data_IF_283708619180
#
_entry.id   IF_283708619180
#
_cell.length_a   1.000
_cell.length_b   1.000
_cell.length_c   1.000
_cell.angle_alpha   90.00
_cell.angle_beta   90.00
_cell.angle_gamma   90.00
#
_symmetry.space_group_name_H-M   'P 1'
#
loop_
_entity.id
_entity.type
_entity.pdbx_description
1 polymer ?
#
# COMPACT_ATOMS: atom_id res chain seq x y z
N UNK A 1 11.49 6.60 10.58
CA UNK A 1 10.51 7.63 10.74
C UNK A 1 9.36 6.54 10.65
N UNK A 2 8.13 7.04 11.77
CA UNK A 2 7.29 5.97 11.44
C UNK A 2 6.32 7.00 10.85
N UNK A 3 5.28 6.36 9.70
CA UNK A 3 4.41 7.04 9.08
C UNK A 3 2.98 6.20 9.43
N UNK A 4 1.66 6.67 9.21
CA UNK A 4 0.69 6.54 9.14
C UNK A 4 0.23 7.43 7.96
N UNK A 5 -0.90 6.39 7.25
CA UNK A 5 -1.72 6.30 6.20
C UNK A 5 -3.20 6.26 6.23
N UNK A 6 -4.29 7.32 6.54
CA UNK A 6 -5.93 6.78 6.70
C UNK A 6 -6.07 5.41 5.55
N UNK A 7 -7.06 4.73 5.96
CA UNK A 7 -7.71 3.44 5.13
C UNK A 7 -8.27 4.71 4.79
N UNK A 8 -9.02 5.95 4.45
CA UNK A 8 -10.53 6.29 3.96
C UNK A 8 -11.01 7.75 4.05
N UNK A 9 -9.75 8.31 5.62
CA UNK A 9 -10.22 9.56 6.04
C UNK A 9 -9.46 10.52 4.63
N UNK A 10 -10.31 11.56 4.45
CA UNK A 10 -9.86 12.37 3.09
C UNK A 10 -10.17 14.31 3.77
N UNK A 11 -8.83 14.53 3.34
CA UNK A 11 -8.85 16.28 3.59
C UNK A 11 -10.36 16.73 2.52
N UNK A 12 -10.29 18.26 2.76
CA UNK A 12 -11.16 19.02 2.03
C UNK A 12 -10.73 19.22 0.32
N UNK A 13 -9.90 19.03 -0.03
CA UNK A 13 -9.30 18.56 -1.75
C UNK A 13 -9.83 16.74 -2.23
N UNK A 14 -9.91 16.11 -1.08
CA UNK A 14 -10.22 14.49 -1.24
C UNK A 14 -9.31 13.68 -1.39
N UNK A 15 -7.89 14.63 -0.46
CA UNK A 15 -6.78 13.28 -0.28
C UNK A 15 -6.37 12.46 0.82
N UNK A 16 -5.98 11.34 0.79
CA UNK A 16 -5.89 10.34 1.99
C UNK A 16 -5.21 11.54 3.32
N UNK A 17 -5.63 11.57 4.49
CA UNK A 17 -5.03 12.14 5.89
C UNK A 17 -3.46 11.24 5.91
N UNK A 18 -3.08 11.70 6.25
CA UNK A 18 -1.27 10.81 6.00
C UNK A 18 -0.21 11.82 7.50
N UNK A 19 0.50 11.22 8.29
CA UNK A 19 1.49 12.13 8.78
C UNK A 19 2.85 11.09 9.35
N UNK A 20 3.36 11.98 9.58
CA UNK A 20 5.15 11.31 9.81
C UNK A 20 4.57 11.65 11.65
N UNK A 21 5.10 10.37 12.48
CA UNK A 21 4.92 10.74 13.64
C UNK A 21 6.16 11.45 14.74
N UNK A 22 7.25 11.08 14.32
CA UNK A 22 8.38 10.76 14.69
C UNK A 22 10.13 11.87 13.69
N UNK A 23 10.66 12.66 14.98
CA UNK A 23 12.41 12.75 13.54
C UNK A 23 11.88 14.08 13.52
N UNK A 24 12.54 14.88 12.78
CA UNK A 24 12.75 16.08 12.01
C UNK A 24 11.67 16.23 11.37
N UNK A 25 11.02 15.64 10.69
CA UNK A 25 10.02 15.57 9.16
C UNK A 25 8.48 15.21 10.39
N UNK A 26 8.67 15.73 11.52
CA UNK A 26 7.08 15.22 12.05
C UNK A 26 6.10 16.13 11.57
N UNK A 27 5.45 15.44 11.40
CA UNK A 27 4.10 16.40 10.68
C UNK A 27 2.76 15.96 10.10
N UNK A 28 2.13 16.52 9.61
CA UNK A 28 0.98 15.91 8.60
C UNK A 28 1.42 16.29 7.19
N UNK A 29 0.75 15.20 6.19
CA UNK A 29 0.74 15.24 4.85
C UNK A 29 -0.39 14.56 3.94
N UNK A 30 -0.58 14.72 2.91
CA UNK A 30 -1.36 14.43 2.48
C UNK A 30 -0.74 12.84 1.36
N UNK A 31 -1.74 12.04 1.06
CA UNK A 31 -1.97 11.11 0.01
C UNK A 31 -3.02 11.19 -1.09
N UNK A 32 -2.40 11.58 -2.19
CA UNK A 32 -3.60 11.26 -3.57
C UNK A 32 -4.26 10.10 -3.90
N UNK A 33 -5.83 10.52 -3.29
CA UNK A 33 -6.58 9.25 -3.17
C UNK A 33 -7.20 9.44 -4.52
N UNK A 34 -6.96 7.89 -4.94
CA UNK A 34 -8.07 7.22 -6.45
C UNK A 34 -8.43 6.57 -5.88
N UNK A 35 -10.07 6.55 -6.46
CA UNK A 35 -11.08 6.10 -6.22
C UNK A 35 -11.75 4.72 -6.84
N UNK A 36 -12.04 3.84 -5.88
CA UNK A 36 -12.32 2.32 -5.68
C UNK A 36 -11.18 1.90 -4.52
N UNK A 37 -10.14 2.43 -4.72
CA UNK A 37 -9.26 1.57 -3.69
C UNK A 37 -8.96 2.19 -2.61
N UNK A 38 -8.93 1.64 -1.05
CA UNK A 38 -8.62 1.66 -0.02
C UNK A 38 -7.34 1.57 0.58
N UNK A 39 -6.39 2.24 1.62
CA UNK A 39 -4.98 1.76 1.92
C UNK A 39 -5.26 0.78 2.60
N UNK A 40 -4.53 -0.52 2.48
CA UNK A 40 -4.29 -1.32 3.94
C UNK A 40 -3.83 -1.85 4.66
N UNK A 41 -2.22 -1.45 3.89
CA UNK A 41 -0.72 -1.68 4.60
C UNK A 41 -0.09 -0.36 3.67
N UNK A 42 1.15 -0.76 4.30
CA UNK A 42 2.30 0.14 3.66
C UNK A 42 3.92 -0.64 4.00
N UNK A 43 5.00 -0.21 3.57
CA UNK A 43 6.13 -1.28 3.52
C UNK A 43 7.27 -0.12 3.51
N UNK A 44 8.10 0.38 3.84
CA UNK A 44 9.28 0.92 3.02
C UNK A 44 10.48 0.19 2.61
N UNK A 45 10.78 0.20 1.22
CA UNK A 45 11.94 0.05 0.16
C UNK A 45 13.56 0.42 1.06
N UNK A 46 14.53 -0.68 0.62
CA UNK A 46 15.78 -0.07 1.44
C UNK A 46 16.26 1.01 1.04
N UNK A 47 15.65 1.94 -0.74
CA UNK A 47 16.17 3.47 -0.79
C UNK A 47 15.08 4.25 0.03
N UNK A 48 14.25 3.89 1.16
CA UNK A 48 13.43 5.19 1.69
C UNK A 48 12.02 4.83 0.67
N UNK A 49 11.87 4.76 -0.11
CA UNK A 49 10.58 4.92 -0.80
C UNK A 49 9.53 3.75 0.13
N UNK A 50 8.68 4.55 -0.35
CA UNK A 50 7.18 3.64 0.51
C UNK A 50 6.13 2.94 -0.37
N UNK A 51 6.37 1.74 -0.31
CA UNK A 51 5.32 0.66 -0.64
C UNK A 51 3.68 1.08 -0.36
N UNK A 52 2.89 1.48 -0.79
CA UNK A 52 1.31 1.15 -0.35
C UNK A 52 0.80 0.17 -1.29
N UNK A 53 -0.13 -0.60 0.20
CA UNK A 53 -0.99 -1.63 -0.40
C UNK A 53 -1.92 -0.93 -0.53
N UNK A 54 -2.89 -1.07 -0.92
CA UNK A 54 -3.74 -0.73 -1.54
C UNK A 54 -5.32 -1.73 -2.17
N UNK A 55 -6.20 -1.76 -1.74
CA UNK A 55 -7.20 -2.84 -1.96
C UNK A 55 -8.76 -2.28 -2.48
N UNK A 56 -9.47 -2.89 -3.44
CA UNK A 56 -10.36 -2.40 -3.86
C UNK A 56 -11.57 -3.82 -3.54
N UNK A 57 -12.97 -3.70 -2.94
CA UNK A 57 -14.15 -4.55 -2.76
C UNK A 57 -15.23 -3.75 -2.99
N UNK A 58 -15.65 -4.21 -4.11
CA UNK A 58 -17.11 -3.46 -4.97
C UNK A 58 -17.88 -4.64 -5.20
N UNK A 59 -19.41 -4.26 -5.52
CA UNK A 59 -20.44 -4.77 -6.83
C UNK A 59 -19.46 -4.65 -8.10
N UNK A 60 -19.31 -3.71 -8.85
CA UNK A 60 -19.50 -3.47 -9.57
C UNK A 60 -17.60 -3.47 -10.54
N UNK A 61 -16.85 -3.49 -9.36
CA UNK A 61 -15.82 -3.69 -10.14
C UNK A 61 -14.85 -4.96 -9.35
N UNK A 62 -15.58 -5.71 -8.20
CA UNK A 62 -14.92 -7.06 -7.39
C UNK A 62 -13.87 -6.65 -6.93
N UNK A 63 -12.70 -7.63 -6.80
CA UNK A 63 -12.11 -7.87 -5.71
C UNK A 63 -10.92 -6.96 -6.79
N UNK A 64 -9.64 -6.40 -6.18
CA UNK A 64 -9.03 -5.85 -6.79
C UNK A 64 -7.89 -5.49 -5.20
N UNK A 65 -6.13 -5.39 -6.03
CA UNK A 65 -5.35 -5.21 -5.17
C UNK A 65 -5.12 -3.79 -6.16
N UNK A 66 -3.74 -3.03 -5.49
CA UNK A 66 -2.49 -2.39 -6.13
C UNK A 66 -1.38 -2.08 -5.34
N UNK A 67 -0.63 -1.64 -5.63
CA UNK A 67 0.79 -1.41 -5.21
C UNK A 67 1.07 0.00 -5.76
N UNK A 68 1.54 0.97 -5.35
CA UNK A 68 1.98 1.86 -5.28
C UNK A 68 3.25 2.34 -4.79
N UNK A 69 4.21 3.00 -5.39
CA UNK A 69 5.60 3.37 -5.22
C UNK A 69 5.54 5.18 -4.64
N UNK A 70 5.45 5.34 -3.76
CA UNK A 70 5.68 6.68 -3.39
C UNK A 70 7.40 7.16 -2.85
N UNK A 71 7.91 8.02 -3.66
CA UNK A 71 9.24 8.24 -3.34
C UNK A 71 9.49 8.69 -2.17
N UNK A 72 10.14 8.24 -1.53
CA UNK A 72 10.61 8.67 0.39
C UNK A 72 10.79 10.05 0.10
N UNK A 73 11.48 10.74 -0.47
CA UNK A 73 11.77 12.21 -0.53
C UNK A 73 11.07 12.77 -0.96
N UNK A 74 9.75 13.10 -1.45
CA UNK A 74 8.70 13.58 -1.56
C UNK A 74 7.26 13.24 -0.19
N UNK A 75 7.93 12.35 0.74
CA UNK A 75 7.36 12.49 1.53
C UNK A 75 7.86 13.47 3.23
N UNK A 76 6.84 14.52 3.12
CA UNK A 76 7.42 15.62 4.00
C UNK A 76 6.31 16.35 4.42
N UNK A 77 6.09 17.16 5.57
CA UNK A 77 4.93 18.12 5.97
C UNK A 77 4.45 19.09 4.92
N UNK A 78 2.91 19.12 4.56
CA UNK A 78 2.21 19.73 4.06
C UNK A 78 2.48 19.03 2.61
N UNK A 79 2.86 18.55 2.56
CA UNK A 79 3.24 17.60 0.62
C UNK A 79 1.96 16.72 0.36
N UNK A 80 1.36 17.16 -0.66
CA UNK A 80 0.34 16.02 -1.33
C UNK A 80 1.30 14.88 -2.10
N UNK A 81 1.53 13.77 -1.64
CA UNK A 81 2.59 12.85 -2.43
C UNK A 81 1.13 11.89 -3.30
N UNK A 82 1.56 11.50 -4.69
CA UNK A 82 1.41 10.24 -5.14
C UNK A 82 2.40 9.37 -6.01
N UNK A 83 2.14 8.21 -6.08
CA UNK A 83 2.62 6.96 -6.38
C UNK A 83 2.87 6.43 -7.91
N UNK A 84 3.88 5.87 -8.23
CA UNK A 84 4.04 4.88 -9.65
C UNK A 84 2.57 3.80 -9.32
N UNK A 85 2.07 2.80 -10.14
CA UNK A 85 1.23 1.81 -10.01
C UNK A 85 2.09 1.09 -10.32
N UNK A 86 3.14 0.32 -9.73
CA UNK A 86 4.07 -1.08 -9.65
C UNK A 86 3.04 -2.36 -9.82
N UNK A 87 2.01 -2.87 -9.50
CA UNK A 87 1.26 -3.53 -9.55
C UNK A 87 0.02 -3.52 -9.73
N UNK A 88 -1.46 -3.95 -10.57
CA UNK A 88 -2.73 -3.83 -10.28
C UNK A 88 -2.58 -5.26 -10.79
N UNK A 89 -3.76 -5.85 -10.12
CA UNK A 89 -4.46 -7.19 -10.06
C UNK A 89 -6.03 -7.20 -9.32
N UNK A 90 -6.92 -8.45 -10.34
CA UNK A 90 -8.19 -8.33 -9.93
C UNK A 90 -8.51 -9.95 -10.07
N UNK A 91 -9.56 -10.65 -10.02
CA UNK A 91 -10.28 -11.64 -9.91
C UNK A 91 -9.23 -12.49 -10.69
N UNK A 92 -8.85 -12.56 -11.97
CA UNK A 92 -7.97 -13.06 -12.95
C UNK A 92 -6.90 -13.68 -12.85
N UNK A 93 -5.82 -12.80 -11.10
CA UNK A 93 -5.16 -12.92 -10.65
C UNK A 93 -5.22 -14.12 -9.74
N UNK A 94 -3.64 -14.51 -9.15
CA UNK A 94 -4.32 -15.60 -7.93
C UNK A 94 -4.31 -14.91 -6.64
N UNK A 95 -5.20 -13.19 -6.76
CA UNK A 95 -4.95 -12.46 -5.17
C UNK A 95 -6.60 -12.88 -4.41
N UNK A 96 -6.62 -11.71 -3.70
CA UNK A 96 -8.22 -12.13 -2.31
C UNK A 96 -8.02 -11.10 -1.75
N UNK A 97 -8.63 -10.72 -0.45
CA UNK A 97 -8.29 -9.66 0.54
C UNK A 97 -7.14 -9.52 0.77
N UNK A 98 -6.16 -8.56 0.39
CA UNK A 98 -4.93 -8.51 1.19
C UNK A 98 -5.09 -7.50 1.51
N UNK A 99 -4.02 -7.18 2.80
CA UNK A 99 -4.28 -6.80 3.40
C UNK A 99 -3.16 -6.30 4.14
N UNK A 100 -1.89 -7.38 4.16
CA UNK A 100 -0.86 -7.04 4.88
C UNK A 100 0.44 -7.43 4.12
N UNK A 101 1.40 -6.32 4.33
CA UNK A 101 2.66 -6.46 3.09
C UNK A 101 3.92 -6.45 4.11
N UNK A 102 4.97 -6.61 3.37
CA UNK A 102 6.17 -6.18 4.18
C UNK A 102 7.18 -6.72 3.02
N UNK A 103 8.76 -5.99 3.38
CA UNK A 103 9.60 -5.89 1.95
C UNK A 103 10.51 -6.73 3.28
N UNK A 104 11.38 -7.90 2.39
CA UNK A 104 11.98 -8.38 2.78
C UNK A 104 13.41 -8.65 1.80
N UNK A 105 14.53 -8.88 2.52
CA UNK A 105 15.62 -9.37 1.65
C UNK A 105 15.81 -10.94 1.55
N UNK A 106 16.00 -11.56 0.02
CA UNK A 106 15.88 -12.85 0.17
C UNK A 106 17.55 -13.04 0.13
N UNK A 107 17.33 -14.28 0.30
CA UNK A 107 18.82 -15.17 0.46
C UNK A 107 19.94 -14.82 -0.76
N UNK A 108 19.58 -14.05 -2.29
CA UNK A 108 20.06 -14.04 -2.96
C UNK A 108 20.24 -12.49 -3.04
N UNK A 109 19.97 -11.51 -1.77
CA UNK A 109 20.27 -10.29 -1.58
C UNK A 109 19.01 -9.81 -2.71
N UNK A 110 18.35 -10.04 -3.19
CA UNK A 110 16.85 -9.41 -4.20
C UNK A 110 15.80 -8.81 -2.96
N UNK A 111 15.40 -7.84 -3.50
CA UNK A 111 14.58 -7.48 -2.36
C UNK A 111 12.71 -7.76 -2.98
N UNK A 112 12.32 -8.78 -2.01
CA UNK A 112 11.08 -9.53 -2.06
C UNK A 112 9.66 -8.93 -1.00
N UNK A 113 8.61 -9.11 -1.93
CA UNK A 113 7.63 -8.52 -1.47
C UNK A 113 6.85 -9.61 -0.92
N UNK A 114 6.54 -9.93 0.13
CA UNK A 114 5.50 -10.49 1.20
C UNK A 114 4.13 -9.82 1.22
N UNK A 115 3.28 -10.52 0.60
CA UNK A 115 1.60 -10.01 0.82
C UNK A 115 0.80 -11.09 1.40
N UNK A 116 -0.08 -10.58 1.99
CA UNK A 116 -1.00 -11.61 2.70
C UNK A 116 -2.52 -11.02 2.80
N UNK A 117 -3.22 -12.31 2.49
CA UNK A 117 -5.20 -11.66 2.76
C UNK A 117 -5.20 -11.82 3.97
N UNK A 118 -6.17 -11.06 4.47
CA UNK A 118 -7.05 -11.30 5.41
C UNK A 118 -7.99 -12.36 5.41
N UNK A 119 -8.18 -13.11 6.70
CA UNK A 119 -8.87 -14.17 6.80
C UNK A 119 -10.63 -14.35 6.90
N UNK A 120 -11.29 -12.96 7.05
CA UNK A 120 -12.55 -12.50 7.39
C UNK A 120 -13.71 -13.41 7.86
N UNK A 121 -13.31 -14.89 8.30
CA UNK A 121 -13.97 -16.54 8.53
C UNK A 121 -14.73 -16.19 7.26
N UNK A 122 -14.77 -16.56 6.39
CA UNK A 122 -15.54 -16.33 5.31
C UNK A 122 -14.98 -17.36 4.08
N UNK A 123 -16.28 -18.23 4.06
CA UNK A 123 -15.95 -19.68 2.85
C UNK A 123 -15.53 -19.37 1.27
N UNK A 124 -15.75 -17.69 0.92
CA UNK A 124 -15.54 -17.58 0.16
C UNK A 124 -14.51 -17.00 -0.39
N UNK A 125 -13.47 -16.38 0.32
CA UNK A 125 -12.33 -15.98 0.36
C UNK A 125 -10.96 -17.23 0.54
N UNK A 126 -9.70 -16.85 0.28
CA UNK A 126 -8.78 -17.47 0.32
C UNK A 126 -7.83 -17.02 1.05
N UNK A 127 -7.01 -17.92 2.36
CA UNK A 127 -5.97 -17.45 3.05
C UNK A 127 -4.76 -17.52 2.06
N UNK A 128 -4.41 -16.18 1.52
CA UNK A 128 -3.29 -16.13 0.47
C UNK A 128 -2.16 -15.70 1.02
N UNK A 129 -0.39 -16.49 1.29
CA UNK A 129 0.63 -15.52 1.06
C UNK A 129 1.47 -15.58 -0.32
N UNK A 130 1.30 -14.49 -0.70
CA UNK A 130 1.89 -14.05 -1.75
C UNK A 130 3.68 -13.67 -1.85
N UNK A 131 4.51 -14.30 -2.41
CA UNK A 131 6.19 -13.68 -2.41
C UNK A 131 5.99 -13.20 -4.33
N UNK A 132 6.63 -11.72 -4.03
CA UNK A 132 6.97 -11.53 -5.24
C UNK A 132 8.32 -10.75 -5.64
N UNK A 133 9.28 -11.07 -6.66
CA UNK A 133 10.76 -10.10 -6.24
C UNK A 133 10.61 -8.68 -7.14
N UNK A 134 11.08 -7.95 -6.39
CA UNK A 134 10.57 -6.77 -6.92
C UNK A 134 12.07 -6.50 -8.20
N UNK A 135 11.35 -6.19 -9.41
CA UNK A 135 12.30 -6.34 -10.51
C UNK A 135 11.91 -4.91 -10.87
N UNK A 136 13.20 -3.99 -11.47
CA UNK A 136 13.41 -2.67 -11.85
C UNK A 136 12.01 -2.11 -12.02
#
# INVERSE_FOLDING_TARGET
AFVVVAEKSIDADGNLLAAILEGPLKGTFAVTHHPSFDVTDGAFLPNGDLLLLERRFNFAEGVGMRIRRIHGADIRPGAVVDGEILMEAGMAYQIDNMEGMDVVKGPDGSTRLVIISDDNHSFLQRNLMLEFRLVE
#
